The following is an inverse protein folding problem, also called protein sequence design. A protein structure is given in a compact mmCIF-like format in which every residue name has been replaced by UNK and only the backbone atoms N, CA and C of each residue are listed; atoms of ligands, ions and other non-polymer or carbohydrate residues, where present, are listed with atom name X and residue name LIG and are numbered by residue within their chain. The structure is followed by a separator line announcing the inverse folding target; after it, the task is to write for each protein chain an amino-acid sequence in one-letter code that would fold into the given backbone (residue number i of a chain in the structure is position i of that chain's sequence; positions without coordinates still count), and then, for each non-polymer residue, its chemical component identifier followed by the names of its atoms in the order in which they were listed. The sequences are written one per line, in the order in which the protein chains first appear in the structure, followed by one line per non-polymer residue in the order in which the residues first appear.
data_IF_771528452945
#
_entry.id   IF_771528452945
#
_cell.length_a   1.000
_cell.length_b   1.000
_cell.length_c   1.000
_cell.angle_alpha   90.00
_cell.angle_beta   90.00
_cell.angle_gamma   90.00
#
_symmetry.space_group_name_H-M   'P 1'
#
loop_
_entity.id
_entity.type
_entity.pdbx_description
1 polymer ?
#
# COMPACT_ATOMS: atom_id res chain seq x y z
N UNK A 1 -16.13 2.05 7.76
CA UNK A 1 -15.36 0.98 6.66
C UNK A 1 -16.13 1.55 5.17
N UNK A 2 -17.33 1.03 5.10
CA UNK A 2 -18.03 0.96 3.96
C UNK A 2 -18.21 2.47 3.37
N UNK A 3 -18.83 3.35 4.20
CA UNK A 3 -19.24 4.68 3.53
C UNK A 3 -18.30 5.80 3.45
N UNK A 4 -17.05 5.96 4.08
CA UNK A 4 -16.11 6.67 3.73
C UNK A 4 -14.64 6.19 3.84
N UNK A 5 -14.05 5.37 4.31
CA UNK A 5 -12.75 4.99 4.05
C UNK A 5 -12.63 3.96 2.55
N UNK A 6 -13.72 3.13 2.68
CA UNK A 6 -14.05 2.33 0.88
C UNK A 6 -14.22 3.24 -0.04
N UNK A 7 -14.65 4.68 -0.29
CA UNK A 7 -15.11 5.30 -0.74
C UNK A 7 -14.53 6.69 -1.35
N UNK A 8 -13.66 7.37 -0.57
CA UNK A 8 -12.53 8.16 -0.40
C UNK A 8 -10.71 8.73 -0.72
N UNK A 9 -10.89 9.12 -1.39
CA UNK A 9 -8.94 8.95 -1.21
C UNK A 9 -8.69 9.21 0.08
N UNK A 10 -7.53 8.22 0.32
CA UNK A 10 -6.66 7.94 1.61
C UNK A 10 -4.83 8.33 1.24
N UNK A 11 -4.73 9.53 2.17
CA UNK A 11 -3.22 9.51 2.11
C UNK A 11 -2.71 8.48 2.80
N UNK A 12 -1.58 7.66 2.20
CA UNK A 12 -0.94 6.41 2.13
C UNK A 12 0.80 7.18 2.68
N UNK A 13 0.99 8.16 1.93
CA UNK A 13 2.22 8.54 1.83
C UNK A 13 2.99 9.44 0.45
N UNK A 14 4.07 10.06 1.05
CA UNK A 14 5.22 10.53 -0.04
C UNK A 14 5.56 9.84 -1.08
N UNK A 15 5.75 10.23 -2.23
CA UNK A 15 6.58 9.85 -3.18
C UNK A 15 8.27 9.28 -3.44
N UNK A 16 8.75 10.45 -2.58
CA UNK A 16 10.18 10.71 -1.98
C UNK A 16 10.67 9.21 -0.59
N UNK A 17 9.11 8.79 -0.14
CA UNK A 17 9.13 7.86 0.93
C UNK A 17 9.86 6.32 0.28
N UNK A 18 9.25 6.41 -0.77
CA UNK A 18 9.69 5.09 -1.71
C UNK A 18 10.73 5.57 -3.02
N UNK A 19 11.57 6.22 -3.03
CA UNK A 19 12.62 6.91 -3.84
C UNK A 19 13.32 6.06 -4.91
N UNK A 20 13.84 5.07 -4.80
CA UNK A 20 14.44 3.80 -5.87
C UNK A 20 13.11 2.68 -6.09
N UNK A 21 13.43 2.19 -7.50
CA UNK A 21 12.62 1.24 -7.67
C UNK A 21 13.35 -0.15 -6.98
N UNK A 22 11.81 -0.77 -6.83
CA UNK A 22 11.97 -1.87 -5.78
C UNK A 22 11.68 -1.58 -4.55
N UNK A 23 11.88 -0.33 -3.99
CA UNK A 23 11.74 0.21 -2.65
C UNK A 23 10.45 0.30 -2.27
N UNK A 24 9.69 -0.01 -0.90
CA UNK A 24 8.54 0.12 -0.35
C UNK A 24 8.56 0.21 1.02
N UNK A 25 7.26 1.00 1.67
CA UNK A 25 6.81 0.91 2.81
C UNK A 25 5.79 0.57 2.89
N UNK A 26 5.39 -0.28 4.29
CA UNK A 26 4.20 -0.26 5.02
C UNK A 26 2.95 1.15 5.46
N UNK A 27 1.72 0.75 5.18
CA UNK A 27 0.88 1.82 5.61
C UNK A 27 -0.36 1.54 6.22
N UNK A 28 -1.35 1.89 6.52
CA UNK A 28 -2.54 1.61 7.22
C UNK A 28 -3.59 2.46 6.20
N UNK A 29 -4.87 1.80 5.90
CA UNK A 29 -5.32 2.11 4.83
C UNK A 29 -7.02 2.06 6.66
N UNK A 30 -7.52 2.87 6.80
CA UNK A 30 -7.99 2.63 8.00
C UNK A 30 -7.83 1.38 8.62
N UNK A 31 -8.15 0.32 8.22
CA UNK A 31 -8.11 -1.22 9.26
C UNK A 31 -7.58 -2.28 8.41
N UNK A 32 -7.20 -1.78 7.44
CA UNK A 32 -6.48 -2.87 6.20
C UNK A 32 -4.80 -2.35 5.94
N UNK A 33 -3.84 -3.29 6.67
CA UNK A 33 -2.58 -2.95 5.74
C UNK A 33 -2.50 -3.05 4.88
N UNK A 34 -0.94 -1.94 3.78
CA UNK A 34 -1.26 -1.49 2.64
C UNK A 34 0.00 -1.55 2.21
N UNK A 35 0.95 -2.18 1.03
CA UNK A 35 2.13 -1.81 0.90
C UNK A 35 2.56 -0.99 -0.68
N UNK A 36 3.05 0.30 0.25
CA UNK A 36 3.31 1.15 -0.88
C UNK A 36 4.53 1.12 -1.90
N UNK A 37 4.91 0.96 -3.16
CA UNK A 37 5.97 0.70 -3.82
C UNK A 37 5.87 1.06 -4.93
N UNK A 38 7.30 1.32 -5.38
CA UNK A 38 7.68 1.78 -6.68
C UNK A 38 8.19 0.98 -7.93
N UNK A 39 7.33 0.49 -8.79
CA UNK A 39 7.90 -0.41 -9.45
C UNK A 39 9.41 -0.06 -10.71
N UNK A 40 9.59 -1.19 -11.28
CA UNK A 40 10.75 -1.23 -11.71
C UNK A 40 10.41 -0.02 -13.62
N UNK A 41 9.39 0.26 -13.30
CA UNK A 41 9.14 1.39 -14.53
C UNK A 41 8.77 2.64 -13.76
N UNK A 42 8.91 3.05 -12.38
CA UNK A 42 8.63 4.05 -11.90
C UNK A 42 7.21 4.29 -10.97
N UNK A 43 6.42 4.04 -11.81
CA UNK A 43 5.09 3.80 -11.37
C UNK A 43 4.62 3.43 -9.60
N UNK A 44 4.13 4.27 -9.01
CA UNK A 44 3.93 3.70 -7.57
C UNK A 44 2.61 3.10 -7.42
N UNK A 45 2.37 1.92 -6.85
CA UNK A 45 1.72 1.05 -6.51
C UNK A 45 1.06 0.67 -5.35
N UNK A 46 -0.07 0.30 -4.93
CA UNK A 46 -0.89 0.30 -3.70
C UNK A 46 -1.56 -1.10 -3.31
N UNK A 47 -0.46 -2.16 -2.44
CA UNK A 47 -1.49 -3.27 -2.87
C UNK A 47 -1.75 -3.79 -1.51
N UNK A 48 -2.53 -4.53 -1.22
CA UNK A 48 -3.12 -5.27 0.40
C UNK A 48 -2.05 -6.21 1.02
N UNK A 49 -1.85 -5.66 2.13
CA UNK A 49 -0.64 -6.57 2.91
C UNK A 49 -1.14 -8.22 3.51
N UNK A 50 -1.86 -8.25 2.34
CA UNK A 50 -2.23 -9.68 2.56
C UNK A 50 -2.17 -10.79 1.55
N UNK A 51 -1.76 -11.49 2.03
CA UNK A 51 -1.58 -13.21 0.98
C UNK A 51 -2.38 -13.87 0.87
N UNK A 52 -2.84 -13.74 -0.17
CA UNK A 52 -4.42 -14.46 -0.80
C UNK A 52 -4.50 -16.26 -0.79
N UNK A 53 -3.52 -16.41 -0.52
CA UNK A 53 -3.71 -17.94 -0.22
C UNK A 53 -4.22 -18.07 1.38
N UNK A 54 -3.62 -17.72 2.49
CA UNK A 54 -3.89 -18.33 3.84
C UNK A 54 -4.04 -16.81 4.56
N UNK A 55 -3.80 -15.56 4.02
CA UNK A 55 -4.03 -14.52 4.80
C UNK A 55 -3.27 -13.49 5.47
N UNK A 56 -1.85 -14.01 5.82
CA UNK A 56 -0.74 -14.11 6.60
C UNK A 56 -0.21 -12.18 5.88
N UNK A 57 -0.23 -11.61 7.02
CA UNK A 57 0.92 -10.21 6.54
C UNK A 57 2.28 -10.96 5.69
N UNK A 58 2.38 -10.35 4.73
CA UNK A 58 3.44 -10.75 3.73
C UNK A 58 4.72 -9.87 4.45
N UNK A 59 4.49 -8.40 4.24
CA UNK A 59 5.84 -7.46 5.02
C UNK A 59 5.84 -7.14 6.00
#
# INVERSE_FOLDING_TARGET
MQTVFNNTWIWVGHGSEVPAKGSFKTAMFGRQPVIVTRDRKNVIHVLLNRCKHRGATVC
#
